data_IF_444367748468
#
_entry.id   IF_444367748468
#
_cell.length_a   1.000
_cell.length_b   1.000
_cell.length_c   1.000
_cell.angle_alpha   90.00
_cell.angle_beta   90.00
_cell.angle_gamma   90.00
#
_symmetry.space_group_name_H-M   'P 1'
#
loop_
_entity.id
_entity.type
_entity.pdbx_description
1 polymer ?
#
# COMPACT_ATOMS: atom_id res chain seq x y z
N UNK A 1 -2.71 6.08 -5.70
CA UNK A 1 -4.06 5.77 -6.10
C UNK A 1 -4.55 4.90 -5.04
N UNK A 2 -5.93 5.07 -4.82
CA UNK A 2 -6.28 4.83 -3.92
C UNK A 2 -7.42 3.39 -4.62
N UNK A 3 -7.28 2.00 -3.65
CA UNK A 3 -8.11 0.96 -4.04
C UNK A 3 -9.28 0.67 -3.08
N UNK A 4 -10.42 0.75 -3.51
CA UNK A 4 -11.87 0.71 -3.35
C UNK A 4 -11.96 -0.79 -2.69
N UNK A 5 -11.88 -1.28 -1.22
CA UNK A 5 -12.27 -2.83 -0.93
C UNK A 5 -13.60 -2.34 -0.90
N UNK A 6 -14.75 -3.32 -1.35
CA UNK A 6 -16.12 -3.83 -1.06
C UNK A 6 -16.74 -4.92 -0.28
N UNK A 7 -17.42 -4.34 0.77
CA UNK A 7 -17.97 -5.31 2.13
C UNK A 7 -19.13 -5.52 2.14
N UNK A 8 -19.78 -6.14 1.53
CA UNK A 8 -21.33 -6.68 1.59
C UNK A 8 -21.30 -7.59 2.62
N UNK A 9 -22.37 -6.58 3.31
CA UNK A 9 -23.21 -6.88 4.80
C UNK A 9 -24.29 -7.50 4.42
N UNK A 10 -25.10 -8.88 4.53
CA UNK A 10 -26.35 -9.23 4.44
C UNK A 10 -26.64 -9.21 5.58
N UNK A 11 -27.48 -8.46 5.94
CA UNK A 11 -28.30 -8.67 7.37
C UNK A 11 -30.09 -8.73 6.81
N UNK A 12 -30.85 -9.84 7.67
CA UNK A 12 -31.72 -10.08 6.95
C UNK A 12 -32.71 -10.04 5.77
N UNK A 13 -31.88 -9.59 4.58
CA UNK A 13 -32.00 -9.77 3.18
C UNK A 13 -32.20 -8.62 2.90
N UNK A 14 -31.60 -7.61 3.44
CA UNK A 14 -30.93 -6.26 2.63
C UNK A 14 -29.23 -6.42 2.65
N UNK A 15 -28.73 -6.34 2.08
CA UNK A 15 -27.51 -5.66 1.27
C UNK A 15 -26.96 -4.24 1.48
N UNK A 16 -26.27 -4.22 2.15
CA UNK A 16 -25.23 -3.24 2.50
C UNK A 16 -23.64 -3.04 2.06
N UNK A 17 -23.62 -2.39 1.28
CA UNK A 17 -22.26 -2.40 0.56
C UNK A 17 -21.21 -1.16 0.94
N UNK A 18 -20.60 -1.37 1.92
CA UNK A 18 -19.59 -0.53 2.25
C UNK A 18 -18.38 -0.29 1.57
N UNK A 19 -17.80 0.88 1.02
CA UNK A 19 -16.39 0.77 -0.07
C UNK A 19 -15.88 1.99 1.27
N UNK A 20 -14.61 1.08 1.10
CA UNK A 20 -13.09 1.56 2.33
C UNK A 20 -11.96 1.99 0.89
N UNK A 21 -11.64 2.84 1.37
CA UNK A 21 -10.81 3.37 0.41
C UNK A 21 -9.25 2.25 1.28
N UNK A 22 -8.45 1.83 0.28
CA UNK A 22 -7.12 1.30 0.85
C UNK A 22 -6.15 1.95 0.22
N UNK A 23 -5.32 2.43 1.42
CA UNK A 23 -3.89 3.46 1.21
C UNK A 23 -2.98 2.33 1.46
N UNK A 24 -2.09 2.25 0.91
CA UNK A 24 -1.04 1.41 0.89
C UNK A 24 0.22 2.50 2.15
N UNK A 25 0.78 1.53 2.69
CA UNK A 25 1.72 2.14 3.65
C UNK A 25 2.98 1.90 3.04
N UNK A 26 3.02 3.35 2.61
CA UNK A 26 4.43 3.29 1.98
C UNK A 26 5.88 4.02 2.51
N UNK A 27 5.65 4.55 3.65
CA UNK A 27 6.91 4.68 4.52
C UNK A 27 6.84 3.55 5.28
N UNK A 28 8.12 2.95 4.99
CA UNK A 28 8.48 1.92 5.96
C UNK A 28 9.81 1.89 6.89
N UNK A 29 10.07 3.22 6.70
CA UNK A 29 11.58 3.49 8.25
C UNK A 29 10.47 4.07 9.15
N UNK A 30 9.29 4.49 9.26
CA UNK A 30 8.35 5.49 9.93
C UNK A 30 8.98 6.62 10.37
N UNK A 31 9.09 7.21 9.16
CA UNK A 31 9.93 8.59 9.87
C UNK A 31 8.25 9.92 9.40
N UNK A 32 7.61 9.84 8.95
CA UNK A 32 6.65 10.42 8.59
C UNK A 32 6.58 11.20 7.12
N UNK A 33 7.70 10.62 6.10
CA UNK A 33 8.08 11.10 4.85
C UNK A 33 8.41 9.80 3.76
N UNK A 34 7.43 10.29 2.90
CA UNK A 34 8.35 9.16 1.74
C UNK A 34 9.30 9.71 0.66
N UNK A 35 10.34 8.86 1.05
CA UNK A 35 11.67 9.39 0.51
C UNK A 35 12.40 8.51 0.05
N UNK A 36 14.18 9.05 -0.17
CA UNK A 36 15.42 8.00 -0.77
C UNK A 36 15.11 6.73 0.24
N UNK A 37 15.09 7.06 1.33
CA UNK A 37 15.51 6.21 2.40
C UNK A 37 14.36 4.90 1.71
N UNK A 38 13.10 4.95 2.11
CA UNK A 38 12.14 3.93 1.36
C UNK A 38 11.83 3.52 -0.09
N UNK A 39 13.24 3.69 -0.68
CA UNK A 39 13.36 3.29 -1.95
C UNK A 39 14.36 2.25 -1.64
N UNK A 40 15.66 2.91 -0.91
CA UNK A 40 16.83 2.38 -0.48
C UNK A 40 16.35 0.55 0.09
N UNK A 41 15.03 0.90 1.25
CA UNK A 41 14.28 -0.58 1.59
C UNK A 41 14.26 -0.85 0.83
N UNK A 42 13.02 -0.57 0.05
CA UNK A 42 12.79 -1.74 -1.15
C UNK A 42 13.53 -1.79 -2.12
N UNK A 43 14.44 -1.56 -2.20
CA UNK A 43 15.97 -1.69 -3.17
C UNK A 43 16.45 -2.99 -2.47
N UNK A 44 16.76 -2.69 -1.43
CA UNK A 44 17.05 -3.55 -0.69
C UNK A 44 16.51 -5.08 -0.23
N UNK A 45 15.16 -5.38 -0.63
CA UNK A 45 14.22 -6.06 -0.88
C UNK A 45 14.28 -6.35 -1.81
N UNK A 46 14.61 -5.75 -2.86
CA UNK A 46 14.12 -6.30 -4.29
C UNK A 46 14.78 -8.08 -4.94
N UNK A 47 13.72 -8.60 -5.42
CA UNK A 47 13.23 -9.85 -5.44
C UNK A 47 13.09 -10.57 -4.73
N UNK A 48 12.52 -10.35 -3.38
CA UNK A 48 12.22 -10.98 -2.23
C UNK A 48 10.91 -11.17 -2.10
N UNK A 49 9.70 -11.90 -1.16
CA UNK A 49 8.83 -12.27 -0.79
C UNK A 49 8.50 -11.59 0.44
N UNK A 50 9.35 -10.17 0.95
CA UNK A 50 9.11 -9.72 2.34
C UNK A 50 7.21 -8.27 2.09
N UNK A 51 6.71 -9.16 2.65
CA UNK A 51 5.25 -8.06 2.45
C UNK A 51 5.44 -6.92 2.65
N UNK A 52 6.67 -6.59 3.67
CA UNK A 52 6.42 -4.90 3.98
C UNK A 52 6.45 -3.99 2.64
N UNK A 53 7.40 -4.80 1.92
CA UNK A 53 8.06 -3.78 0.26
C UNK A 53 6.92 -4.40 -1.26
N UNK A 54 6.10 -5.51 -0.80
CA UNK A 54 5.60 -5.91 -1.65
C UNK A 54 4.22 -5.77 -1.78
N UNK A 55 3.95 -4.69 -2.42
CA UNK A 55 2.76 -3.44 -2.27
C UNK A 55 2.13 -3.37 -3.32
N UNK A 56 2.36 -3.84 -4.36
CA UNK A 56 1.72 -3.96 -5.95
C UNK A 56 1.86 -5.15 -6.71
N UNK A 57 0.85 -5.59 -7.41
CA UNK A 57 -0.41 -5.11 -7.60
C UNK A 57 -1.39 -4.73 -6.21
N UNK A 58 -1.79 -3.99 -5.88
CA UNK A 58 -3.05 -3.54 -5.02
C UNK A 58 -3.85 -4.64 -5.28
N UNK A 59 -4.74 -4.88 -3.91
CA UNK A 59 -4.28 -4.57 -2.72
C UNK A 59 -3.28 -5.37 -2.09
N UNK A 60 -2.93 -6.24 -1.98
CA UNK A 60 -2.10 -7.43 -1.51
C UNK A 60 -0.61 -7.60 -2.01
N UNK A 61 -0.05 -7.23 -3.21
CA UNK A 61 1.36 -7.31 -3.80
C UNK A 61 0.44 -8.99 -4.65
N UNK A 62 2.17 -9.17 -5.08
CA UNK A 62 2.05 -10.49 -6.05
C UNK A 62 3.38 -11.64 -5.61
N UNK A 63 3.63 -11.22 -4.32
CA UNK A 63 4.68 -12.17 -3.83
C UNK A 63 5.92 -11.64 -4.10
N UNK A 64 6.58 -10.82 -4.73
CA UNK A 64 8.04 -10.48 -5.33
C UNK A 64 7.86 -8.97 -5.75
N UNK A 65 8.90 -8.55 -4.57
CA UNK A 65 9.33 -6.82 -4.27
C UNK A 65 9.63 -6.35 -5.79
N UNK A 66 9.24 -5.99 -6.74
CA UNK A 66 9.78 -5.92 -7.77
C UNK A 66 9.96 -4.41 -8.37
N UNK A 67 9.11 -4.20 -10.07
CA UNK A 67 8.96 -2.75 -10.23
C UNK A 67 7.76 -2.32 -10.25
N UNK A 68 6.46 -3.39 -10.09
CA UNK A 68 5.61 -2.48 -9.77
C UNK A 68 5.35 -2.25 -8.22
N UNK A 69 5.96 -2.69 -7.33
CA UNK A 69 5.73 -2.19 -6.06
C UNK A 69 6.10 -0.71 -6.31
N UNK A 70 7.33 -0.41 -7.12
CA UNK A 70 8.28 0.67 -7.07
C UNK A 70 7.73 1.63 -7.76
N UNK A 71 6.89 1.57 -9.10
CA UNK A 71 5.47 2.27 -9.45
C UNK A 71 4.81 3.29 -8.16
N UNK A 72 4.16 1.64 -7.54
CA UNK A 72 3.34 2.57 -6.25
C UNK A 72 3.94 3.31 -5.37
N UNK A 73 5.16 3.20 -4.95
CA UNK A 73 6.39 3.67 -3.86
C UNK A 73 6.37 5.17 -4.93
N UNK A 74 6.76 5.37 -6.14
CA UNK A 74 7.10 6.60 -6.39
C UNK A 74 5.43 7.13 -6.90
N UNK A 75 4.56 6.58 -7.01
CA UNK A 75 3.33 7.55 -7.18
C UNK A 75 2.84 8.68 -5.52
N UNK A 76 3.51 7.85 -4.33
CA UNK A 76 3.53 8.57 -2.81
C UNK A 76 5.08 9.49 -2.70
N UNK A 77 5.87 9.47 -3.42
CA UNK A 77 7.47 9.56 -3.29
C UNK A 77 7.06 11.22 -3.14
N UNK A 78 7.14 11.82 -2.37
CA UNK A 78 7.00 13.17 -1.58
C UNK A 78 5.89 13.50 -0.76
N UNK A 79 4.80 12.79 -0.40
CA UNK A 79 4.19 12.95 0.27
C UNK A 79 4.38 12.67 1.70
N UNK A 80 3.49 13.68 2.32
CA UNK A 80 3.89 13.86 3.82
C UNK A 80 2.53 13.05 4.68
N UNK A 81 3.06 12.01 5.33
CA UNK A 81 2.28 10.88 5.77
C UNK A 81 2.04 11.92 7.28
N UNK A 82 0.81 12.69 7.57
CA UNK A 82 0.22 12.66 8.85
C UNK A 82 -0.12 11.94 9.10
N UNK A 83 0.49 11.38 10.47
CA UNK A 83 -0.62 10.27 11.44
C UNK A 83 -1.98 10.52 11.47
N UNK A 84 -2.74 9.96 11.18
CA UNK A 84 -3.97 9.91 11.11
C UNK A 84 -4.40 10.38 12.44
N UNK A 85 -4.93 11.88 13.46
CA UNK A 85 -4.92 11.46 14.73
C UNK A 85 -6.44 11.02 15.13
#
# INVERSE_FOLDING_TARGET
MAVNLMFCCVLYGNSDLWEVEVIPIVDFNSDGIVDAADVCIMVDNWGTDNPLCDIGPTPFGDGVVDVKDLIILAEHLFEETTPAE
#
